data_IF_840963657383
#
_entry.id   IF_840963657383
#
_cell.length_a   1.000
_cell.length_b   1.000
_cell.length_c   1.000
_cell.angle_alpha   90.00
_cell.angle_beta   90.00
_cell.angle_gamma   90.00
#
_symmetry.space_group_name_H-M   'P 1'
#
loop_
_entity.id
_entity.type
_entity.pdbx_description
1 polymer ?
#
# COMPACT_ATOMS: atom_id res chain seq x y z
N UNK A 1 14.42 23.41 20.55
CA UNK A 1 13.65 22.97 19.72
C UNK A 1 14.03 21.73 18.82
N UNK A 2 13.47 20.69 18.69
CA UNK A 2 14.16 19.56 18.20
C UNK A 2 14.00 19.59 16.82
N UNK A 3 15.16 19.83 15.91
CA UNK A 3 15.63 19.78 14.78
C UNK A 3 14.69 18.91 13.88
N UNK A 4 14.13 17.74 14.22
CA UNK A 4 13.33 17.08 13.71
C UNK A 4 12.02 17.37 13.46
N UNK A 5 11.72 18.12 14.52
CA UNK A 5 10.08 18.66 14.64
C UNK A 5 10.40 20.09 13.61
N UNK A 6 11.08 20.67 14.06
CA UNK A 6 10.91 21.99 12.84
C UNK A 6 10.67 21.27 11.60
N UNK A 7 11.96 20.39 11.54
CA UNK A 7 11.64 19.82 9.59
C UNK A 7 10.53 19.28 9.19
N UNK A 8 9.71 17.99 10.18
CA UNK A 8 8.30 17.55 10.11
C UNK A 8 7.32 18.69 9.80
N UNK A 9 7.92 19.84 10.32
CA UNK A 9 6.34 20.82 10.29
C UNK A 9 6.61 21.81 8.93
N UNK A 10 7.96 21.75 8.65
CA UNK A 10 7.98 22.39 7.00
C UNK A 10 8.03 21.45 6.15
N UNK A 11 8.09 20.43 6.15
CA UNK A 11 8.00 19.79 5.05
C UNK A 11 6.61 19.51 5.04
N UNK A 12 5.31 19.38 6.49
CA UNK A 12 4.22 19.48 6.19
C UNK A 12 3.44 20.86 5.39
N UNK A 13 4.42 22.36 5.98
CA UNK A 13 3.80 23.09 4.95
C UNK A 13 3.70 22.82 2.94
N UNK A 14 4.93 22.59 3.03
CA UNK A 14 5.03 22.41 1.30
C UNK A 14 4.27 21.50 1.30
N UNK A 15 3.85 20.36 1.76
CA UNK A 15 2.72 19.16 1.04
C UNK A 15 1.42 20.00 1.28
N UNK A 16 0.86 20.10 2.26
CA UNK A 16 -0.39 20.89 2.55
C UNK A 16 -0.90 22.16 1.51
N UNK A 17 0.21 23.08 1.46
CA UNK A 17 0.31 24.05 0.77
C UNK A 17 -1.08 25.04 1.46
N UNK A 18 -2.15 24.66 1.75
CA UNK A 18 -3.01 25.46 2.32
C UNK A 18 -3.81 24.85 3.94
N UNK A 19 -3.46 25.08 4.77
CA UNK A 19 -3.75 24.22 6.08
C UNK A 19 -3.88 24.99 7.32
N UNK A 20 -4.61 24.39 8.62
CA UNK A 20 -4.37 24.98 9.76
C UNK A 20 -3.57 24.92 10.37
N UNK A 21 -3.97 24.92 11.38
CA UNK A 21 -2.54 24.44 12.88
C UNK A 21 -3.11 22.77 13.49
N UNK A 22 -4.22 22.70 13.30
CA UNK A 22 -4.31 21.25 13.75
C UNK A 22 -4.56 20.37 11.77
N UNK A 23 -4.30 21.11 10.87
CA UNK A 23 -4.20 19.81 9.61
C UNK A 23 -2.83 19.78 9.54
N UNK A 24 -2.01 20.67 10.15
CA UNK A 24 -0.56 20.66 10.02
C UNK A 24 0.01 19.27 11.04
N UNK A 25 -0.41 19.79 12.85
CA UNK A 25 -0.21 18.62 13.31
C UNK A 25 -0.64 17.20 13.41
N UNK A 26 -1.79 17.01 12.65
CA UNK A 26 -1.84 15.36 12.31
C UNK A 26 -0.52 15.40 11.17
N UNK A 27 -0.78 16.16 10.11
CA UNK A 27 0.09 16.00 8.84
C UNK A 27 1.64 15.70 9.61
N UNK A 28 2.17 16.95 10.15
CA UNK A 28 3.22 16.64 10.56
C UNK A 28 3.55 15.41 11.71
N UNK A 29 2.96 14.75 12.23
CA UNK A 29 2.84 13.78 13.79
C UNK A 29 3.13 14.92 15.16
N UNK A 30 3.56 16.30 15.00
CA UNK A 30 3.61 17.08 15.86
C UNK A 30 2.55 17.79 16.57
N UNK A 31 2.83 17.64 17.73
CA UNK A 31 1.44 18.87 18.97
C UNK A 31 1.81 20.01 18.40
N UNK A 32 0.19 20.52 18.63
CA UNK A 32 -0.21 22.12 17.64
C UNK A 32 0.71 23.17 18.74
N UNK A 33 1.36 22.85 19.73
CA UNK A 33 1.89 24.27 20.54
C UNK A 33 3.30 24.17 19.75
N UNK A 34 3.78 23.02 19.12
CA UNK A 34 4.67 23.18 18.45
C UNK A 34 4.79 23.89 17.11
N UNK A 35 4.25 23.57 16.55
CA UNK A 35 3.35 23.61 15.32
C UNK A 35 3.47 25.33 15.05
N UNK A 36 2.77 25.78 16.56
CA UNK A 36 2.76 26.99 16.76
C UNK A 36 3.77 28.18 16.81
N UNK A 37 4.89 27.40 17.29
CA UNK A 37 6.42 27.84 17.81
C UNK A 37 7.08 28.04 16.64
N UNK A 38 7.05 26.83 15.74
CA UNK A 38 7.90 26.47 14.49
C UNK A 38 6.77 27.85 13.54
N UNK A 39 5.74 27.90 13.48
CA UNK A 39 4.98 28.50 12.31
C UNK A 39 5.35 30.24 12.76
N UNK A 40 5.17 30.74 14.08
CA UNK A 40 6.02 31.69 14.65
C UNK A 40 7.61 32.03 14.36
N UNK A 41 8.47 31.58 14.21
CA UNK A 41 9.23 31.47 13.62
C UNK A 41 9.87 31.25 12.62
N UNK A 42 9.66 30.61 11.55
CA UNK A 42 9.46 30.24 10.33
C UNK A 42 8.36 31.34 9.42
N UNK A 43 8.00 32.28 10.01
CA UNK A 43 6.85 33.17 9.69
C UNK A 43 6.89 33.54 7.74
N UNK A 44 8.37 33.55 7.38
CA UNK A 44 8.10 33.92 6.41
C UNK A 44 7.80 33.38 5.56
N UNK A 45 7.45 32.25 5.27
CA UNK A 45 6.91 30.90 4.57
C UNK A 45 5.59 31.14 4.84
N UNK A 46 4.98 31.80 5.28
CA UNK A 46 3.35 31.51 5.31
C UNK A 46 2.80 32.48 5.57
N UNK A 47 1.26 32.94 4.72
CA UNK A 47 0.85 34.10 4.86
C UNK A 47 -0.52 33.55 5.78
N UNK A 48 -1.01 34.45 6.54
CA UNK A 48 -2.17 34.28 7.24
C UNK A 48 -3.62 34.69 6.08
N UNK A 49 -4.25 33.46 6.32
CA UNK A 49 -5.71 33.40 5.64
C UNK A 49 -6.92 34.28 6.65
N UNK A 50 -7.48 34.05 5.84
CA UNK A 50 -8.52 34.77 6.57
C UNK A 50 -9.04 33.75 7.61
N UNK A 51 -10.45 33.54 8.41
CA UNK A 51 -10.72 32.45 9.57
C UNK A 51 -11.82 31.80 8.58
N UNK A 52 -11.65 30.38 8.43
CA UNK A 52 -12.69 29.45 7.86
C UNK A 52 -13.91 29.18 8.92
N UNK A 53 -14.38 29.71 8.38
CA UNK A 53 -16.68 29.90 9.15
C UNK A 53 -16.51 27.93 9.24
N UNK A 54 -16.19 27.61 9.89
CA UNK A 54 -16.42 25.99 10.35
C UNK A 54 -17.95 25.95 11.47
N UNK A 55 -18.74 27.30 11.53
CA UNK A 55 -19.99 26.88 12.04
C UNK A 55 -19.88 26.36 13.95
N UNK A 56 -19.28 26.02 14.42
CA UNK A 56 -19.22 25.28 15.37
C UNK A 56 -18.96 26.45 16.87
N UNK A 57 -19.59 26.03 17.69
CA UNK A 57 -18.92 27.20 18.90
C UNK A 57 -17.78 26.91 19.64
N UNK A 58 -16.72 27.60 19.19
CA UNK A 58 -15.55 27.85 19.40
C UNK A 58 -15.17 28.60 18.61
N UNK A 59 -13.62 29.09 18.72
CA UNK A 59 -13.34 30.20 17.76
C UNK A 59 -12.73 29.79 16.55
N UNK A 60 -12.88 30.41 15.38
CA UNK A 60 -12.53 29.68 13.98
C UNK A 60 -11.25 29.50 14.16
N UNK A 61 -10.57 28.53 13.13
CA UNK A 61 -9.52 28.05 13.25
C UNK A 61 -8.86 29.05 12.21
N UNK A 62 -7.40 29.59 12.49
CA UNK A 62 -6.83 30.46 11.50
C UNK A 62 -5.92 29.56 10.43
N UNK A 63 -6.81 30.01 9.11
CA UNK A 63 -6.27 29.37 7.82
C UNK A 63 -4.27 30.02 7.79
N UNK A 64 -4.12 29.41 7.02
CA UNK A 64 -2.48 29.53 7.00
C UNK A 64 -2.36 29.16 4.71
N UNK A 65 -1.74 29.52 4.65
CA UNK A 65 -0.91 29.22 2.81
C UNK A 65 0.85 29.75 2.80
N UNK A 66 0.86 28.56 2.38
CA UNK A 66 2.21 28.71 1.70
C UNK A 66 2.50 30.05 0.49
N UNK A 67 3.23 30.54 1.02
CA UNK A 67 3.50 31.80 -0.42
C UNK A 67 4.38 31.08 -1.38
N UNK A 68 3.91 32.12 -2.55
CA UNK A 68 4.30 31.56 -3.58
C UNK A 68 5.65 31.94 -4.00
N UNK A 69 6.27 32.91 -3.51
CA UNK A 69 7.61 33.11 -3.44
C UNK A 69 8.59 32.80 -2.15
N UNK A 70 7.76 31.98 -1.38
CA UNK A 70 8.89 31.10 -0.29
C UNK A 70 9.17 29.63 -0.42
N UNK A 71 8.41 29.21 -1.69
CA UNK A 71 8.46 28.06 -2.07
C UNK A 71 9.55 27.12 -2.20
N UNK A 72 10.79 27.86 -3.25
CA UNK A 72 12.27 27.81 -2.98
C UNK A 72 13.15 27.63 -2.15
N UNK A 73 12.74 28.68 -1.08
CA UNK A 73 13.50 29.15 -0.19
C UNK A 73 13.10 27.98 0.83
N UNK A 74 11.86 27.25 0.72
CA UNK A 74 11.52 26.21 1.25
C UNK A 74 12.35 25.02 1.77
N UNK A 75 12.36 24.66 0.03
CA UNK A 75 13.30 23.89 -0.54
C UNK A 75 14.34 23.70 0.24
N UNK A 76 15.33 24.40 -0.41
CA UNK A 76 16.42 25.20 0.35
C UNK A 76 16.54 24.77 1.54
N UNK A 77 15.63 25.24 2.40
CA UNK A 77 15.93 25.26 3.62
C UNK A 77 15.58 23.27 4.82
N UNK A 78 14.82 22.91 3.62
CA UNK A 78 14.27 21.28 3.87
C UNK A 78 15.66 20.44 3.49
N UNK A 79 16.55 20.49 2.35
CA UNK A 79 17.59 20.09 2.01
C UNK A 79 18.94 20.75 2.87
N UNK A 80 19.17 21.51 3.32
CA UNK A 80 20.16 22.04 4.30
C UNK A 80 19.74 21.61 5.92
N UNK A 81 18.37 21.07 6.25
CA UNK A 81 17.66 20.56 7.75
C UNK A 81 18.40 18.49 7.13
N UNK A 82 17.80 18.11 6.17
CA UNK A 82 18.48 17.15 5.72
C UNK A 82 19.94 16.84 5.54
N UNK A 83 20.60 17.46 5.62
CA UNK A 83 22.09 17.26 5.27
C UNK A 83 22.92 17.75 6.71
N UNK A 84 22.19 18.44 7.90
CA UNK A 84 22.38 18.59 8.86
C UNK A 84 22.16 17.18 10.00
N UNK A 85 20.55 16.61 9.45
CA UNK A 85 20.05 15.22 9.95
C UNK A 85 20.44 13.99 8.91
N UNK A 86 21.24 13.56 8.83
CA UNK A 86 21.44 12.64 7.69
C UNK A 86 21.07 11.07 8.41
N UNK A 87 20.36 11.11 9.24
CA UNK A 87 19.26 9.76 10.37
C UNK A 87 18.38 10.77 10.82
N UNK A 88 17.76 11.62 10.17
CA UNK A 88 16.04 12.11 10.57
C UNK A 88 15.59 10.64 9.61
N UNK A 89 14.31 9.96 10.53
CA UNK A 89 13.54 8.73 10.21
C UNK A 89 12.27 9.52 9.40
N UNK A 90 12.01 9.17 8.46
CA UNK A 90 11.18 8.69 7.00
C UNK A 90 9.51 9.78 8.48
N UNK A 91 9.08 10.68 7.51
CA UNK A 91 7.84 11.43 7.75
C UNK A 91 6.95 10.11 8.43
N UNK A 92 6.63 10.01 9.83
CA UNK A 92 5.46 9.35 10.13
C UNK A 92 4.73 9.94 10.23
N UNK A 93 3.66 10.37 9.22
CA UNK A 93 2.62 10.32 8.59
C UNK A 93 1.40 9.84 10.09
N UNK A 94 0.46 10.59 10.67
CA UNK A 94 -0.07 9.64 12.03
C UNK A 94 -0.15 8.18 11.61
N UNK A 95 0.62 7.71 13.02
CA UNK A 95 0.96 6.07 12.99
C UNK A 95 0.13 5.26 11.97
N UNK A 96 0.90 5.12 11.22
CA UNK A 96 0.79 4.05 9.82
C UNK A 96 0.45 2.71 10.76
N UNK A 97 -0.75 2.10 10.28
CA UNK A 97 -0.99 1.42 11.49
C UNK A 97 -0.02 0.01 11.22
N UNK A 98 0.56 -0.78 12.17
CA UNK A 98 1.59 -2.06 11.99
C UNK A 98 1.15 -2.78 10.94
N UNK A 99 -0.06 -2.81 11.11
CA UNK A 99 -0.69 -4.70 10.28
C UNK A 99 -1.08 -3.67 9.09
N UNK A 100 -1.44 -2.57 8.57
CA UNK A 100 -1.41 -1.69 7.38
C UNK A 100 -0.37 -1.75 6.69
N UNK A 101 0.75 -1.67 7.28
CA UNK A 101 2.48 -1.79 6.68
C UNK A 101 2.73 -2.73 6.51
N UNK A 102 2.50 -4.02 7.09
CA UNK A 102 3.00 -5.32 7.24
C UNK A 102 2.04 -6.16 6.05
N UNK A 103 0.55 -5.77 5.64
CA UNK A 103 -0.27 -5.87 4.89
C UNK A 103 0.64 -5.39 3.21
N UNK A 104 0.87 -3.72 3.13
CA UNK A 104 1.36 -3.39 2.02
C UNK A 104 2.87 -4.01 1.79
N UNK A 105 3.58 -4.28 2.57
CA UNK A 105 4.60 -4.95 2.59
C UNK A 105 4.76 -6.47 2.05
N UNK A 106 3.53 -7.12 2.23
CA UNK A 106 3.05 -8.52 1.71
C UNK A 106 2.70 -8.04 0.41
N UNK A 107 1.74 -7.29 0.21
CA UNK A 107 1.18 -7.00 -1.26
C UNK A 107 2.42 -6.63 -2.66
N UNK A 108 3.47 -5.68 -1.77
CA UNK A 108 4.54 -4.99 -2.80
C UNK A 108 5.75 -6.62 -2.95
N UNK A 109 5.71 -7.62 -2.14
CA UNK A 109 6.60 -8.50 -2.35
C UNK A 109 5.73 -9.53 -3.50
N UNK A 110 4.63 -9.49 -3.30
CA UNK A 110 3.73 -10.60 -3.99
C UNK A 110 3.17 -10.05 -4.92
N UNK A 111 3.08 -8.45 -5.65
CA UNK A 111 2.68 -8.41 -6.75
C UNK A 111 3.93 -8.24 -7.42
N UNK A 112 4.99 -7.73 -7.23
CA UNK A 112 5.90 -6.82 -7.83
C UNK A 112 7.56 -7.54 -7.66
N UNK A 113 7.83 -7.92 -6.78
CA UNK A 113 8.89 -8.96 -6.25
C UNK A 113 9.28 -10.97 -6.70
N UNK A 114 7.88 -11.10 -6.32
CA UNK A 114 7.91 -12.96 -6.51
C UNK A 114 7.71 -12.46 -8.33
N UNK A 115 7.14 -11.98 -9.18
CA UNK A 115 7.04 -12.36 -10.26
C UNK A 115 8.28 -12.24 -11.39
N UNK A 116 9.17 -11.32 -10.87
CA UNK A 116 10.53 -11.05 -11.48
C UNK A 116 11.43 -11.96 -10.52
N UNK A 117 10.96 -12.72 -9.37
CA UNK A 117 12.14 -13.27 -8.61
C UNK A 117 12.90 -15.10 -9.64
N UNK A 118 13.69 -15.50 -9.80
CA UNK A 118 13.96 -16.57 -10.10
C UNK A 118 13.42 -17.71 -9.30
N UNK A 119 13.34 -18.92 -9.64
CA UNK A 119 12.31 -19.90 -9.34
C UNK A 119 12.99 -20.50 -7.65
N UNK A 120 14.50 -20.15 -7.33
CA UNK A 120 15.15 -20.45 -6.66
C UNK A 120 14.62 -19.36 -5.14
N UNK A 121 14.10 -17.98 -5.47
CA UNK A 121 13.89 -17.60 -4.68
C UNK A 121 12.98 -17.53 -3.87
N UNK A 122 11.40 -17.77 -4.98
CA UNK A 122 10.07 -17.39 -5.19
C UNK A 122 9.37 -18.33 -3.31
N UNK A 123 9.91 -19.36 -3.01
CA UNK A 123 9.78 -19.91 -2.00
C UNK A 123 10.29 -19.13 -0.52
N UNK A 124 11.28 -18.35 -0.68
CA UNK A 124 11.47 -17.16 0.70
C UNK A 124 10.85 -16.27 0.47
N UNK A 125 10.38 -15.35 -0.49
CA UNK A 125 9.50 -14.11 -0.34
C UNK A 125 8.17 -14.97 -0.46
N UNK A 126 7.37 -15.65 -0.65
CA UNK A 126 6.45 -16.35 -0.24
C UNK A 126 6.23 -16.59 1.19
N UNK A 127 7.55 -16.84 1.75
CA UNK A 127 7.40 -17.16 3.18
C UNK A 127 7.65 -15.83 3.61
N UNK A 128 8.27 -14.92 3.54
CA UNK A 128 8.72 -13.54 3.94
C UNK A 128 6.72 -12.55 4.03
N UNK A 129 6.30 -12.59 2.74
CA UNK A 129 4.80 -12.63 2.86
C UNK A 129 3.99 -12.85 3.25
N UNK A 130 4.00 -14.57 3.97
CA UNK A 130 2.89 -15.55 4.87
C UNK A 130 3.43 -14.69 6.29
N UNK A 131 4.97 -14.39 6.31
CA UNK A 131 4.81 -13.87 7.93
C UNK A 131 4.36 -12.58 7.99
N UNK A 132 4.55 -11.21 7.23
CA UNK A 132 3.78 -10.22 7.13
C UNK A 132 2.04 -10.63 7.29
N UNK A 133 1.67 -10.92 6.92
CA UNK A 133 -0.06 -11.24 6.72
C UNK A 133 -0.13 -11.99 8.10
N UNK A 134 0.39 -13.25 8.50
CA UNK A 134 0.41 -13.55 10.06
C UNK A 134 0.43 -12.64 11.09
N UNK A 135 1.53 -11.63 10.81
CA UNK A 135 2.03 -10.57 11.61
C UNK A 135 0.45 -9.72 12.33
N UNK A 136 -0.45 -9.83 10.74
CA UNK A 136 -2.04 -9.23 10.43
C UNK A 136 -2.50 -9.57 11.47
N UNK A 137 -2.68 -10.97 11.59
CA UNK A 137 -4.13 -11.66 12.12
C UNK A 137 -3.87 -11.14 14.21
N UNK A 138 -2.40 -11.18 14.49
CA UNK A 138 -2.44 -10.74 16.16
C UNK A 138 -2.69 -9.44 16.15
N UNK A 139 -3.35 -8.26 14.88
CA UNK A 139 -3.12 -6.73 15.62
C UNK A 139 -4.04 -6.49 15.28
N UNK A 140 -5.09 -6.86 15.04
CA UNK A 140 -6.37 -6.22 14.14
C UNK A 140 -7.42 -7.38 14.05
N UNK A 141 -8.62 -6.71 15.03
CA UNK A 141 -9.34 -7.41 15.22
C UNK A 141 -11.01 -6.91 14.70
N UNK A 142 -10.81 -6.31 13.64
CA UNK A 142 -11.63 -5.53 12.54
C UNK A 142 -11.54 -5.34 11.21
N UNK A 143 -12.79 -6.36 10.80
CA UNK A 143 -12.99 -6.81 8.96
C UNK A 143 -13.38 -5.57 8.29
N UNK A 144 -13.55 -4.42 8.83
CA UNK A 144 -13.68 -3.13 7.91
C UNK A 144 -12.31 -1.92 7.79
N UNK A 145 -12.91 -1.52 6.53
CA UNK A 145 -11.96 -0.64 6.06
C UNK A 145 -11.13 -0.77 5.43
N UNK A 146 -9.80 0.07 4.74
CA UNK A 146 -8.48 -0.51 3.69
C UNK A 146 -8.23 -1.48 3.59
N UNK A 147 -7.78 -2.22 5.86
CA UNK A 147 -6.98 -2.92 5.86
C UNK A 147 -7.53 -4.54 5.44
N UNK A 148 -9.20 -4.02 5.67
CA UNK A 148 -9.61 -5.57 5.31
C UNK A 148 -9.69 -5.91 3.77
N UNK A 149 -9.53 -4.84 2.73
CA UNK A 149 -9.04 -5.10 1.47
C UNK A 149 -8.07 -5.75 1.08
N UNK A 150 -6.51 -4.77 1.92
CA UNK A 150 -5.57 -5.01 1.35
C UNK A 150 -4.97 -7.04 1.99
N UNK A 151 -5.77 -7.00 3.10
CA UNK A 151 -6.04 -8.57 3.89
C UNK A 151 -6.40 -9.76 2.87
N UNK A 152 -7.43 -9.40 1.54
CA UNK A 152 -7.74 -9.97 0.62
C UNK A 152 -7.31 -10.20 -0.36
N UNK A 153 -6.55 -8.83 -0.88
CA UNK A 153 -5.64 -9.03 -1.91
C UNK A 153 -4.17 -9.93 -1.28
N UNK A 154 -4.12 -9.37 -0.45
CA UNK A 154 -2.28 -10.88 -0.02
C UNK A 154 -3.40 -12.30 0.20
N UNK A 155 -4.61 -12.69 0.86
CA UNK A 155 -4.89 -13.48 0.80
C UNK A 155 -5.13 -14.38 -0.46
N UNK A 156 -5.48 -13.39 -1.33
CA UNK A 156 -5.93 -13.98 -2.74
C UNK A 156 -4.28 -14.68 -3.28
N UNK A 157 -3.79 -13.47 -3.26
CA UNK A 157 -2.45 -13.80 -3.66
C UNK A 157 -1.42 -14.92 -3.06
N UNK A 158 -1.46 -15.07 -2.12
CA UNK A 158 -0.73 -15.95 -1.14
C UNK A 158 -1.62 -17.49 -1.48
N UNK A 159 -2.97 -17.59 -1.85
CA UNK A 159 -3.26 -19.29 -2.35
C UNK A 159 -2.87 -19.01 -3.97
N UNK A 160 -2.75 -18.21 -4.73
CA UNK A 160 -1.91 -18.05 -6.39
C UNK A 160 -0.84 -18.96 -6.33
N UNK A 161 -0.31 -18.08 -5.37
CA UNK A 161 1.67 -18.21 -5.48
C UNK A 161 1.62 -19.66 -4.69
N UNK A 162 0.93 -20.07 -3.63
CA UNK A 162 1.03 -21.33 -3.86
C UNK A 162 0.65 -22.41 -4.29
N UNK A 163 0.05 -22.20 -5.46
CA UNK A 163 -0.65 -23.56 -6.45
C UNK A 163 0.68 -23.02 -7.70
N UNK A 164 1.21 -21.87 -7.69
CA UNK A 164 1.80 -21.63 -8.73
C UNK A 164 3.92 -22.50 -8.16
N UNK A 165 3.53 -22.50 -6.74
CA UNK A 165 4.75 -23.13 -6.05
C UNK A 165 4.88 -24.44 -6.51
N UNK A 166 3.46 -24.99 -5.88
CA UNK A 166 3.08 -26.55 -6.09
C UNK A 166 3.27 -26.97 -7.71
N UNK A 167 3.23 -26.23 -8.62
CA UNK A 167 3.21 -26.96 -9.84
C UNK A 167 4.73 -26.93 -10.07
N UNK A 168 5.16 -25.59 -9.82
CA UNK A 168 6.52 -25.60 -9.73
C UNK A 168 7.42 -26.82 -9.68
N UNK A 169 7.42 -27.31 -8.39
CA UNK A 169 7.93 -28.44 -7.46
C UNK A 169 7.91 -29.56 -8.64
N UNK A 170 6.37 -29.73 -8.66
CA UNK A 170 6.21 -30.95 -9.71
C UNK A 170 6.60 -30.86 -11.33
N UNK A 171 7.19 -30.13 -11.64
CA UNK A 171 7.57 -29.68 -13.17
C UNK A 171 8.69 -29.78 -13.00
N UNK A 172 9.89 -30.11 -12.26
CA UNK A 172 11.19 -29.60 -11.72
C UNK A 172 11.68 -29.97 -13.21
N UNK A 173 13.55 -29.54 -12.64
CA UNK A 173 13.92 -28.62 -14.56
C UNK A 173 14.15 -28.66 -15.75
N UNK A 174 13.52 -30.32 -16.62
CA UNK A 174 13.52 -30.28 -17.51
C UNK A 174 12.16 -29.55 -18.25
N UNK A 175 11.51 -29.00 -17.78
CA UNK A 175 10.52 -28.62 -17.99
C UNK A 175 11.08 -27.42 -19.25
N UNK A 176 10.66 -27.54 -20.33
CA UNK A 176 10.79 -26.32 -21.50
C UNK A 176 9.46 -25.28 -21.58
N UNK A 177 9.47 -24.56 -20.11
CA UNK A 177 8.31 -23.49 -20.35
C UNK A 177 8.30 -22.81 -20.69
N UNK A 178 8.66 -22.88 -22.05
CA UNK A 178 8.32 -22.26 -23.77
C UNK A 178 7.30 -22.95 -24.00
N UNK A 179 7.24 -24.04 -24.02
CA UNK A 179 5.95 -25.04 -24.75
C UNK A 179 4.95 -24.60 -24.82
N UNK A 180 4.43 -23.99 -26.36
CA UNK A 180 2.97 -23.52 -26.28
C UNK A 180 1.97 -24.70 -25.50
N UNK A 181 2.30 -25.89 -25.03
CA UNK A 181 1.29 -27.04 -24.65
C UNK A 181 1.54 -26.47 -22.90
N UNK A 182 2.17 -25.88 -22.52
CA UNK A 182 2.42 -25.36 -21.02
C UNK A 182 1.68 -25.33 -20.34
N UNK A 183 0.61 -24.57 -20.29
CA UNK A 183 -0.43 -24.15 -19.79
C UNK A 183 -1.43 -25.41 -19.36
N UNK A 184 -1.72 -26.17 -20.56
CA UNK A 184 -2.73 -27.17 -20.46
C UNK A 184 -1.93 -28.75 -19.53
N UNK A 185 -0.84 -28.55 -19.77
CA UNK A 185 0.06 -29.59 -19.23
C UNK A 185 0.07 -29.10 -17.68
N UNK A 186 0.08 -28.12 -17.58
CA UNK A 186 0.07 -27.32 -15.62
C UNK A 186 -0.93 -27.60 -15.11
N UNK A 187 -1.80 -27.58 -15.82
CA UNK A 187 -3.63 -28.12 -15.27
C UNK A 187 -3.94 -29.55 -15.13
N UNK A 188 -3.62 -30.50 -15.27
CA UNK A 188 -3.33 -31.48 -15.49
C UNK A 188 -2.50 -32.53 -14.05
N UNK A 189 -1.07 -31.16 -13.99
CA UNK A 189 -0.38 -31.57 -13.12
C UNK A 189 -1.17 -31.26 -11.66
N UNK A 190 -2.11 -30.27 -11.77
CA UNK A 190 -2.70 -29.83 -10.20
C UNK A 190 -3.17 -31.12 -9.20
N UNK A 191 -2.92 -30.89 -8.58
CA UNK A 191 -3.82 -31.29 -7.24
C UNK A 191 -5.20 -31.33 -7.35
N UNK A 192 -5.85 -32.31 -6.77
CA UNK A 192 -7.32 -31.30 -6.74
C UNK A 192 -7.46 -30.32 -5.40
N UNK A 193 -6.91 -30.15 -4.63
CA UNK A 193 -6.89 -29.15 -3.54
C UNK A 193 -6.27 -28.04 -4.54
N UNK A 194 -5.17 -28.15 -5.54
CA UNK A 194 -4.70 -26.81 -6.12
C UNK A 194 -6.06 -26.27 -7.32
N UNK A 195 -6.93 -27.61 -7.53
CA UNK A 195 -7.15 -27.00 -8.71
C UNK A 195 -8.81 -26.21 -7.75
N UNK A 196 -9.24 -26.59 -6.65
CA UNK A 196 -9.97 -26.08 -5.50
C UNK A 196 -9.60 -24.84 -5.22
N UNK A 197 -8.25 -24.48 -4.77
CA UNK A 197 -7.66 -23.12 -4.72
C UNK A 197 -7.87 -21.95 -5.53
N UNK A 198 -7.71 -22.76 -6.98
CA UNK A 198 -7.74 -21.67 -8.65
C UNK A 198 -8.88 -21.29 -8.84
N UNK A 199 -10.25 -22.25 -8.21
CA UNK A 199 -11.28 -21.85 -8.69
C UNK A 199 -12.12 -20.97 -7.08
N UNK A 200 -11.08 -20.77 -6.35
CA UNK A 200 -12.04 -20.39 -5.51
C UNK A 200 -11.02 -18.60 -5.18
N UNK A 201 -9.88 -18.75 -5.92
CA UNK A 201 -8.78 -17.23 -6.79
C UNK A 201 -9.80 -16.27 -7.83
N UNK A 202 -10.19 -17.31 -8.16
CA UNK A 202 -10.89 -16.84 -9.33
C UNK A 202 -12.18 -16.50 -8.91
N UNK A 203 -12.77 -16.53 -8.00
CA UNK A 203 -14.47 -16.68 -7.39
C UNK A 203 -14.00 -15.53 -6.28
N UNK A 204 -12.74 -15.04 -5.60
CA UNK A 204 -12.33 -14.13 -4.66
C UNK A 204 -11.96 -13.11 -5.70
N UNK A 205 -11.11 -13.22 -6.60
CA UNK A 205 -11.02 -12.51 -7.72
C UNK A 205 -12.24 -11.35 -8.38
N UNK A 206 -13.52 -12.04 -8.68
CA UNK A 206 -14.39 -11.71 -9.46
C UNK A 206 -15.14 -10.72 -8.41
N UNK A 207 -14.95 -11.17 -7.03
CA UNK A 207 -15.46 -10.41 -5.65
C UNK A 207 -14.71 -9.07 -5.64
N UNK A 208 -14.00 -9.17 -5.25
CA UNK A 208 -13.03 -7.98 -5.70
C UNK A 208 -12.96 -6.99 -6.48
N UNK A 209 -13.28 -7.36 -7.80
CA UNK A 209 -13.80 -6.46 -9.28
C UNK A 209 -14.64 -5.90 -8.97
N UNK A 210 -16.16 -6.39 -7.99
CA UNK A 210 -17.34 -6.18 -8.10
C UNK A 210 -17.45 -5.12 -7.03
N UNK A 211 -16.43 -5.30 -5.63
CA UNK A 211 -16.66 -4.10 -4.71
C UNK A 211 -15.25 -3.22 -4.86
N UNK A 212 -14.86 -3.41 -6.36
CA UNK A 212 -13.62 -1.74 -6.58
C UNK A 212 -13.93 -0.56 -6.65
N UNK A 213 -15.64 0.03 -6.69
CA UNK A 213 -16.11 1.49 -6.58
C UNK A 213 -15.39 1.75 -4.97
N UNK A 214 -15.37 0.99 -4.42
CA UNK A 214 -14.89 0.91 -2.66
C UNK A 214 -13.53 1.24 -2.67
N UNK A 215 -12.62 0.64 -3.11
CA UNK A 215 -11.21 1.01 -3.53
C UNK A 215 -10.87 2.35 -3.55
N UNK A 216 -9.91 2.94 -2.56
CA UNK A 216 -9.58 4.42 -2.43
C UNK A 216 -8.19 4.35 -3.64
N UNK A 217 -7.48 3.00 -3.49
CA UNK A 217 -5.84 2.92 -3.84
C UNK A 217 -6.31 2.61 -5.08
N UNK A 218 -5.70 3.88 -6.37
CA UNK A 218 -5.77 3.71 -7.44
C UNK A 218 -4.09 2.69 -7.99
N UNK A 219 -3.57 2.50 -7.57
CA UNK A 219 -2.16 2.21 -8.22
C UNK A 219 -2.29 0.12 -7.71
N UNK A 220 -3.56 -0.42 -6.44
CA UNK A 220 -3.63 -1.58 -6.85
C UNK A 220 -4.10 -2.32 -7.40
N UNK A 221 -5.34 -1.93 -8.06
CA UNK A 221 -5.76 -2.53 -9.32
C UNK A 221 -5.23 -2.90 -10.84
N UNK A 222 -4.23 -1.77 -11.16
CA UNK A 222 -3.31 -2.21 -12.61
C UNK A 222 -2.09 -3.24 -12.12
N UNK A 223 -1.74 -3.23 -11.26
CA UNK A 223 -1.10 -3.95 -10.69
C UNK A 223 -1.18 -5.59 -10.14
N UNK A 224 -2.60 -5.72 -10.04
CA UNK A 224 -3.10 -6.80 -9.43
C UNK A 224 -3.56 -7.58 -10.85
N UNK A 225 -4.20 -6.69 -11.52
CA UNK A 225 -4.65 -7.05 -13.16
C UNK A 225 -3.53 -7.52 -13.66
N UNK A 226 -2.70 -7.22 -13.64
CA UNK A 226 -1.15 -6.72 -14.25
C UNK A 226 -0.82 -8.70 -13.94
N UNK A 227 -0.63 -9.14 -12.33
CA UNK A 227 0.04 -10.14 -11.52
C UNK A 227 -0.99 -11.57 -12.31
N UNK A 228 -2.46 -11.15 -12.44
CA UNK A 228 -2.93 -12.24 -12.73
C UNK A 228 -3.20 -12.53 -13.77
N UNK A 229 -2.99 -11.50 -14.72
CA UNK A 229 -3.06 -11.76 -16.27
C UNK A 229 -1.58 -12.23 -16.58
N UNK A 230 -0.66 -12.13 -16.07
CA UNK A 230 0.73 -12.76 -16.27
C UNK A 230 0.61 -13.92 -15.74
N UNK A 231 0.05 -14.80 -14.52
CA UNK A 231 -0.47 -15.62 -14.37
C UNK A 231 -0.38 -16.79 -15.22
N UNK A 232 0.22 -18.35 -14.92
CA UNK A 232 0.11 -19.06 -15.51
C UNK A 232 -1.27 -19.50 -15.48
N UNK A 233 -1.93 -19.37 -14.66
CA UNK A 233 -3.58 -19.92 -14.45
C UNK A 233 -4.36 -18.90 -14.58
N UNK A 234 -4.27 -17.79 -15.83
CA UNK A 234 -5.34 -16.46 -15.88
C UNK A 234 -6.28 -17.30 -16.71
N UNK A 235 -6.12 -18.15 -17.30
CA UNK A 235 -7.51 -18.48 -18.01
C UNK A 235 -8.23 -18.80 -17.21
N UNK A 236 -7.80 -19.68 -16.62
CA UNK A 236 -8.98 -20.64 -15.07
C UNK A 236 -9.39 -19.22 -14.51
N UNK A 237 -8.25 -18.69 -14.06
CA UNK A 237 -8.96 -17.81 -12.57
C UNK A 237 -9.51 -16.41 -13.41
N UNK A 238 -9.86 -16.25 -14.27
CA UNK A 238 -10.72 -15.40 -15.30
C UNK A 238 -11.99 -16.28 -15.94
N UNK A 239 -11.91 -17.37 -16.18
CA UNK A 239 -12.72 -18.26 -16.12
C UNK A 239 -14.11 -19.16 -15.36
N UNK A 240 -13.27 -18.88 -14.12
CA UNK A 240 -13.96 -19.18 -13.03
C UNK A 240 -15.56 -19.31 -12.45
N UNK A 241 -16.15 -17.99 -13.34
CA UNK A 241 -17.43 -18.12 -12.79
C UNK A 241 -18.73 -18.07 -13.76
N UNK A 242 -18.12 -18.66 -15.19
CA UNK A 242 -19.12 -19.20 -16.08
C UNK A 242 -19.51 -20.33 -15.44
N UNK A 243 -18.86 -21.11 -14.55
CA UNK A 243 -19.54 -22.40 -14.90
C UNK A 243 -20.65 -22.72 -13.34
N UNK A 244 -21.04 -21.61 -13.16
CA UNK A 244 -22.61 -21.72 -12.11
C UNK A 244 -23.76 -21.52 -13.13
N UNK A 245 -23.49 -21.30 -14.57
CA UNK A 245 -24.91 -21.60 -15.49
C UNK A 245 -24.82 -23.40 -15.53
N UNK A 246 -24.03 -24.19 -15.48
CA UNK A 246 -24.46 -25.69 -15.53
C UNK A 246 -24.67 -26.46 -14.59
N UNK A 247 -25.77 -25.96 -13.75
CA UNK A 247 -26.92 -27.27 -13.01
C UNK A 247 -28.28 -26.94 -13.32
#
# INVERSE_FOLDING_TARGET
>A
MAVLSRYRVLNAILALREFTVTDLAGYSGVKENTVRTVLARDARFVERGGTRAQGRRGGQPIQYRLRADAEDELIGVLRELEGVGANLPPLVTDQEDPAMLSLIAAEDILLRQLPQAPPADRAELVGLATADYEAVEFLVDSDRGEAATHRRVVNLLLDLAEVEQEVMTLAAPDADIRSPDWPARMTEMLSHEAEKKLEAVGRQWRHLLLSWPALSDRELLPDLVRRIGTSWFSAIILGAGDTTQKA
#
